data_IF_223466835957
#
_entry.id   IF_223466835957
#
_cell.length_a   1.000
_cell.length_b   1.000
_cell.length_c   1.000
_cell.angle_alpha   90.00
_cell.angle_beta   90.00
_cell.angle_gamma   90.00
#
_symmetry.space_group_name_H-M   'P 1'
#
loop_
_entity.id
_entity.type
_entity.pdbx_description
1 polymer ?
#
# COMPACT_ATOMS: atom_id res chain seq x y z
N UNK A 1 36.92 23.58 -15.06
CA UNK A 1 36.16 24.08 -13.86
C UNK A 1 34.39 23.46 -14.09
N UNK A 2 34.22 22.94 -13.36
CA UNK A 2 32.93 21.97 -13.65
C UNK A 2 31.64 22.35 -14.33
N UNK A 3 31.27 21.53 -15.24
CA UNK A 3 29.92 21.62 -15.81
C UNK A 3 29.17 20.30 -15.74
N UNK A 4 29.11 20.09 -14.46
CA UNK A 4 28.18 18.95 -14.13
C UNK A 4 26.80 19.62 -13.22
N UNK A 5 26.25 20.64 -14.09
CA UNK A 5 24.99 21.16 -13.51
C UNK A 5 23.88 20.23 -13.31
N UNK A 6 24.04 19.39 -11.88
CA UNK A 6 22.85 18.34 -11.68
C UNK A 6 21.62 19.20 -11.63
N UNK A 7 20.57 18.77 -12.24
CA UNK A 7 19.37 19.21 -12.52
C UNK A 7 18.81 18.74 -10.79
N UNK A 8 18.68 20.18 -9.27
CA UNK A 8 17.59 19.75 -8.44
C UNK A 8 16.32 19.35 -8.91
N UNK A 9 15.96 18.03 -8.57
CA UNK A 9 14.60 17.50 -8.84
C UNK A 9 13.88 18.05 -7.01
N UNK A 10 13.28 19.02 -7.13
CA UNK A 10 12.53 19.12 -5.88
C UNK A 10 11.05 18.55 -5.81
N UNK A 11 10.11 18.49 -4.60
CA UNK A 11 8.89 17.73 -4.75
C UNK A 11 8.11 19.29 -4.34
N UNK A 12 8.67 20.30 -4.46
CA UNK A 12 7.64 21.40 -3.99
C UNK A 12 6.66 21.92 -5.30
N UNK A 13 5.88 22.19 -4.68
CA UNK A 13 4.68 22.70 -5.57
C UNK A 13 4.23 21.49 -6.56
N UNK A 14 4.93 20.01 -6.60
CA UNK A 14 4.33 18.98 -7.30
C UNK A 14 2.49 18.41 -7.05
N UNK A 15 2.23 18.31 -8.66
CA UNK A 15 0.61 18.03 -8.54
C UNK A 15 0.60 16.12 -7.75
N UNK A 16 1.33 15.56 -7.49
CA UNK A 16 1.53 14.26 -7.12
C UNK A 16 2.81 14.56 -5.81
N UNK A 17 2.72 14.04 -5.06
CA UNK A 17 3.73 13.52 -3.26
C UNK A 17 3.45 12.72 -3.05
N UNK A 18 4.33 11.65 -2.99
CA UNK A 18 4.63 9.99 -2.29
C UNK A 18 5.77 10.61 -1.40
N UNK A 19 5.06 9.90 -0.08
CA UNK A 19 5.89 9.75 1.44
C UNK A 19 5.66 8.30 1.67
N UNK A 20 6.49 8.29 2.64
CA UNK A 20 6.46 6.72 3.06
C UNK A 20 6.58 6.91 4.68
N UNK A 21 6.27 5.64 5.57
CA UNK A 21 6.18 6.04 7.13
C UNK A 21 6.60 4.96 7.60
N UNK A 22 7.21 4.76 8.28
CA UNK A 22 8.22 3.47 9.62
C UNK A 22 9.34 3.87 9.37
N UNK A 23 9.81 3.01 10.61
CA UNK A 23 11.07 3.36 11.49
C UNK A 23 12.17 3.78 9.89
N UNK A 24 12.47 2.75 9.05
CA UNK A 24 13.35 2.79 8.05
C UNK A 24 12.49 3.00 6.37
N UNK A 25 11.47 4.48 6.75
CA UNK A 25 10.93 4.84 5.78
C UNK A 25 11.86 5.78 4.63
N UNK A 26 12.18 5.45 3.19
CA UNK A 26 12.82 5.88 2.25
C UNK A 26 12.46 7.86 2.91
N UNK A 27 13.55 8.36 2.43
CA UNK A 27 13.71 9.61 2.41
C UNK A 27 12.48 10.57 0.77
N UNK A 28 11.86 11.51 1.73
CA UNK A 28 10.97 12.05 0.98
C UNK A 28 11.35 12.51 -0.60
N UNK A 29 12.89 12.71 -0.70
CA UNK A 29 13.49 13.47 -1.39
C UNK A 29 14.28 12.21 -2.47
N UNK A 30 13.87 10.79 -2.45
CA UNK A 30 14.56 9.72 -2.61
C UNK A 30 13.85 9.37 -4.55
N UNK A 31 12.44 9.53 -4.23
CA UNK A 31 11.21 8.99 -5.27
C UNK A 31 10.70 10.32 -5.78
N UNK A 32 10.83 10.69 -7.09
CA UNK A 32 9.89 12.08 -7.56
C UNK A 32 8.29 11.51 -8.21
N UNK A 33 7.49 11.21 -7.64
CA UNK A 33 6.40 10.73 -8.71
C UNK A 33 5.88 11.35 -9.79
N UNK A 34 6.19 10.77 -11.16
CA UNK A 34 5.93 11.66 -12.39
C UNK A 34 4.44 10.69 -13.02
N UNK A 35 4.08 9.27 -12.73
CA UNK A 35 2.78 8.84 -13.72
C UNK A 35 2.38 8.33 -12.19
N UNK A 36 0.63 8.38 -11.89
CA UNK A 36 -0.08 7.61 -11.30
C UNK A 36 -1.29 6.82 -12.38
N UNK A 37 -0.90 5.94 -12.18
CA UNK A 37 -2.43 5.06 -12.91
C UNK A 37 -3.07 4.39 -11.40
N UNK A 38 -4.37 4.95 -11.47
CA UNK A 38 -4.96 4.49 -9.57
C UNK A 38 -6.34 3.82 -10.61
N UNK A 39 -6.35 2.31 -9.62
CA UNK A 39 -7.82 1.59 -10.48
C UNK A 39 -8.38 1.09 -8.78
N UNK A 40 -9.98 0.69 -8.55
CA UNK A 40 -10.49 0.21 -7.41
C UNK A 40 -11.78 0.46 -8.01
N UNK A 41 -12.72 -0.24 -6.99
CA UNK A 41 -14.06 -0.68 -7.15
C UNK A 41 -14.49 -0.41 -6.04
N UNK A 42 -15.80 -0.80 -5.50
CA UNK A 42 -16.51 -0.95 -4.24
C UNK A 42 -16.32 -2.42 -4.05
N UNK A 43 -15.64 -2.68 -2.59
CA UNK A 43 -15.56 -3.95 -2.04
C UNK A 43 -14.44 -4.12 -2.92
N UNK A 44 -13.78 -3.83 -3.95
CA UNK A 44 -11.96 -4.20 -3.98
C UNK A 44 -10.70 -3.41 -3.38
N UNK A 45 -10.11 -4.52 -2.80
CA UNK A 45 -8.56 -3.78 -2.88
C UNK A 45 -8.22 -2.67 -4.32
N UNK A 46 -8.02 -1.52 -3.97
CA UNK A 46 -7.11 -0.68 -4.79
C UNK A 46 -6.19 -1.20 -5.28
N UNK A 47 -5.41 -0.64 -6.49
CA UNK A 47 -3.99 -0.71 -6.98
C UNK A 47 -3.63 0.42 -7.67
N UNK A 48 -2.81 0.64 -7.14
CA UNK A 48 -1.72 2.25 -7.90
C UNK A 48 -0.82 1.81 -8.11
N UNK A 49 -0.18 1.74 -9.55
CA UNK A 49 0.56 1.90 -10.36
C UNK A 49 1.48 3.39 -10.35
N UNK A 50 2.30 3.68 -9.65
CA UNK A 50 3.15 4.87 -9.32
C UNK A 50 4.85 4.92 -10.28
N UNK A 51 4.96 5.61 -11.30
CA UNK A 51 6.28 5.61 -11.69
C UNK A 51 6.93 6.88 -11.08
N UNK A 52 7.83 6.62 -10.85
CA UNK A 52 8.98 7.28 -10.51
C UNK A 52 10.10 7.67 -10.80
N UNK A 53 10.72 9.08 -10.80
CA UNK A 53 12.28 9.25 -11.07
C UNK A 53 13.18 9.38 -9.78
N UNK A 54 14.30 8.28 -9.66
CA UNK A 54 15.22 8.99 -8.86
C UNK A 54 16.59 9.48 -9.91
N UNK A 55 17.07 10.12 -8.92
CA UNK A 55 18.99 10.34 -9.47
C UNK A 55 19.85 9.49 -8.80
N UNK A 56 19.28 8.41 -7.99
CA UNK A 56 19.80 7.17 -7.57
C UNK A 56 19.41 6.16 -8.57
N UNK A 57 20.07 5.64 -9.07
CA UNK A 57 20.59 4.19 -10.00
C UNK A 57 20.64 2.79 -8.86
N UNK A 58 21.31 2.92 -7.64
CA UNK A 58 21.51 1.60 -6.60
C UNK A 58 20.52 1.86 -5.63
N UNK A 59 18.68 1.96 -5.61
CA UNK A 59 17.91 1.93 -5.26
C UNK A 59 17.92 0.30 -4.43
N UNK A 60 18.12 0.09 -3.09
CA UNK A 60 17.85 -1.81 -2.97
C UNK A 60 16.27 -1.88 -3.08
N UNK A 61 15.75 -2.49 -4.03
CA UNK A 61 14.02 -2.65 -3.67
C UNK A 61 13.72 -3.22 -2.88
N UNK A 62 14.65 -4.07 -2.31
CA UNK A 62 14.02 -4.71 -1.08
C UNK A 62 13.68 -3.79 0.30
N UNK A 63 14.05 -2.66 0.55
CA UNK A 63 13.72 -1.36 1.27
C UNK A 63 12.75 -0.60 0.86
N UNK A 64 12.32 -0.45 -0.54
CA UNK A 64 10.81 -0.34 -0.69
C UNK A 64 9.61 -1.32 -0.30
N UNK A 65 10.68 -2.31 -0.72
CA UNK A 65 9.09 -3.13 -0.24
C UNK A 65 7.98 -3.86 1.20
N UNK A 66 7.37 -3.53 1.14
CA UNK A 66 5.86 -3.83 2.42
C UNK A 66 6.17 -2.16 3.32
N UNK A 67 6.70 -1.03 2.67
CA UNK A 67 6.92 0.28 3.55
C UNK A 67 5.34 0.50 2.97
N UNK A 68 4.81 1.64 4.01
CA UNK A 68 3.56 1.97 4.01
C UNK A 68 3.97 3.52 3.53
N UNK A 69 2.88 3.48 2.34
CA UNK A 69 2.97 4.88 1.71
C UNK A 69 1.38 5.83 1.48
N UNK A 70 1.84 6.77 1.45
CA UNK A 70 1.25 7.97 1.11
C UNK A 70 1.15 8.51 -0.04
N UNK A 71 0.26 8.79 -1.07
CA UNK A 71 0.39 9.36 -2.80
C UNK A 71 -1.11 10.53 -2.21
N UNK A 72 -0.11 12.04 -2.00
CA UNK A 72 -1.07 12.87 -2.49
C UNK A 72 -1.44 13.73 -3.53
N UNK A 73 -2.26 13.53 -4.22
CA UNK A 73 -3.04 14.34 -5.74
C UNK A 73 -3.18 15.51 -5.06
N UNK A 74 -3.05 16.69 -5.59
CA UNK A 74 -3.07 18.02 -5.55
C UNK A 74 -4.24 18.36 -6.48
N UNK A 75 -5.50 18.79 -6.31
CA UNK A 75 -6.40 19.59 -7.71
C UNK A 75 -6.65 20.98 -7.31
N UNK A 76 -7.03 21.03 -7.79
CA UNK A 76 -7.80 23.08 -7.97
C UNK A 76 -8.63 22.95 -6.66
N UNK A 77 -9.32 21.82 -6.51
CA UNK A 77 -10.25 21.98 -5.08
C UNK A 77 -9.92 21.47 -3.90
N UNK A 78 -8.67 21.12 -3.79
CA UNK A 78 -7.99 20.54 -2.83
C UNK A 78 -7.10 19.34 -3.00
N UNK A 79 -6.46 18.18 -2.03
CA UNK A 79 -6.14 17.44 -2.32
C UNK A 79 -6.81 15.92 -1.86
N UNK A 80 -6.65 14.96 -2.36
CA UNK A 80 -6.87 13.34 -2.59
C UNK A 80 -5.41 12.77 -1.90
N UNK A 81 -5.84 11.99 -0.84
CA UNK A 81 -4.93 11.48 -0.04
C UNK A 81 -5.52 9.56 -0.55
N UNK A 82 -4.49 8.80 -1.01
CA UNK A 82 -4.56 7.47 -1.18
C UNK A 82 -3.23 7.35 -0.45
N UNK A 83 -3.79 5.83 0.52
CA UNK A 83 -2.61 5.44 1.64
C UNK A 83 -2.54 3.97 1.36
N UNK A 84 -1.43 3.33 1.05
CA UNK A 84 -1.09 1.84 1.01
C UNK A 84 -0.33 0.63 1.92
N UNK A 85 0.43 0.13 1.08
CA UNK A 85 1.89 -0.54 1.15
C UNK A 85 1.99 -0.98 0.02
N UNK A 86 3.32 -1.01 -0.10
CA UNK A 86 4.34 -1.26 -1.48
C UNK A 86 4.36 -2.68 -1.78
N UNK A 87 3.45 -3.42 -2.14
CA UNK A 87 3.34 -4.63 -2.93
C UNK A 87 4.31 -5.16 -3.85
N UNK A 88 4.75 -4.40 -4.57
CA UNK A 88 5.55 -4.81 -5.62
C UNK A 88 6.53 -3.58 -6.19
N UNK A 89 7.98 -3.91 -6.41
CA UNK A 89 9.09 -2.80 -6.53
C UNK A 89 9.59 -3.06 -7.90
N UNK A 90 10.41 -2.41 -9.30
CA UNK A 90 10.70 -2.27 -10.36
C UNK A 90 11.25 -1.21 -10.78
N UNK A 91 12.51 -1.35 -11.09
CA UNK A 91 13.62 -0.42 -11.69
C UNK A 91 13.39 -0.39 -13.42
N UNK A 92 12.75 0.00 -13.73
CA UNK A 92 12.31 0.38 -15.55
C UNK A 92 13.63 0.31 -16.37
N UNK A 93 14.80 1.36 -15.99
CA UNK A 93 15.95 1.40 -16.33
C UNK A 93 16.68 2.96 -15.99
N UNK A 94 17.37 2.97 -16.38
CA UNK A 94 18.59 4.33 -15.91
C UNK A 94 18.84 4.87 -17.37
N UNK A 95 18.94 6.53 -17.26
CA UNK A 95 19.85 7.22 -18.84
C UNK A 95 19.84 8.77 -17.93
N UNK A 96 21.11 8.81 -18.01
CA UNK A 96 21.59 10.35 -18.09
C UNK A 96 21.55 10.85 -16.61
N UNK A 97 22.16 10.14 -15.72
CA UNK A 97 21.91 10.26 -14.54
C UNK A 97 20.29 9.74 -13.63
N UNK A 98 19.74 9.49 -14.01
CA UNK A 98 18.33 9.25 -14.13
C UNK A 98 17.96 7.74 -13.83
N UNK A 99 17.27 7.77 -12.91
CA UNK A 99 16.35 5.99 -12.82
C UNK A 99 14.98 5.87 -12.88
N UNK A 100 14.50 5.28 -13.48
CA UNK A 100 13.13 5.07 -13.08
C UNK A 100 12.63 4.02 -12.77
N UNK A 101 11.52 3.91 -12.04
CA UNK A 101 11.51 2.53 -10.76
C UNK A 101 9.93 2.89 -10.83
N UNK A 102 9.26 1.63 -10.92
CA UNK A 102 7.50 1.53 -10.27
C UNK A 102 7.89 0.56 -9.37
N UNK A 103 6.63 1.65 -8.07
CA UNK A 103 6.19 1.17 -7.31
C UNK A 103 4.34 0.39 -7.73
N UNK A 104 4.32 -0.44 -6.84
CA UNK A 104 2.62 -1.38 -6.84
C UNK A 104 2.71 -0.46 -5.55
N UNK A 105 1.63 -0.22 -4.63
CA UNK A 105 1.27 0.24 -3.77
C UNK A 105 -0.61 -0.29 -3.59
N UNK A 106 -0.62 -1.13 -2.92
CA UNK A 106 -2.50 -1.40 -2.80
C UNK A 106 -2.74 -1.37 -1.14
N UNK A 107 -4.31 -1.53 -0.66
CA UNK A 107 -4.36 -1.68 0.30
C UNK A 107 -3.47 -2.62 0.79
N UNK A 108 -3.76 -2.66 2.32
CA UNK A 108 -3.24 -3.01 3.62
C UNK A 108 -3.57 -4.83 3.49
N UNK A 109 -5.19 -4.75 3.06
CA UNK A 109 -5.87 -6.02 2.77
C UNK A 109 -5.39 -7.01 2.50
N UNK A 110 -4.85 -6.09 0.84
CA UNK A 110 -4.22 -7.01 -0.48
C UNK A 110 -2.97 -7.69 0.24
N UNK A 111 -2.00 -7.72 1.51
CA UNK A 111 -1.63 -8.45 1.96
C UNK A 111 -1.54 -9.79 2.28
N UNK A 112 -3.39 -10.18 2.91
CA UNK A 112 -3.77 -11.36 3.19
C UNK A 112 -3.63 -11.92 1.69
N UNK A 113 -3.58 -11.82 0.21
CA UNK A 113 -3.45 -12.63 -0.95
C UNK A 113 -2.06 -13.06 -0.78
N UNK A 114 -1.19 -13.01 0.55
CA UNK A 114 0.23 -13.69 0.33
C UNK A 114 0.50 -14.37 1.40
N UNK A 115 -0.88 -14.84 2.00
CA UNK A 115 -1.08 -16.03 2.89
C UNK A 115 -2.17 -17.04 2.51
N UNK A 116 -2.21 -18.36 2.93
CA UNK A 116 -3.01 -18.79 2.85
C UNK A 116 -2.72 -19.90 3.72
N UNK A 117 -4.35 -20.11 4.30
CA UNK A 117 -4.62 -21.30 5.32
C UNK A 117 -5.97 -21.81 5.17
N UNK A 118 -6.06 -23.21 6.08
CA UNK A 118 -7.08 -23.99 6.19
C UNK A 118 -7.39 -24.00 7.74
N UNK A 119 -8.82 -23.80 7.89
CA UNK A 119 -9.48 -23.14 9.22
C UNK A 119 -10.99 -23.58 9.00
N UNK A 120 -11.26 -24.16 10.10
CA UNK A 120 -12.55 -24.34 10.83
C UNK A 120 -13.44 -23.31 12.01
N UNK A 121 -13.89 -22.59 11.18
CA UNK A 121 -15.09 -21.83 12.45
C UNK A 121 -16.79 -22.39 12.52
N UNK A 122 -16.63 -22.47 14.28
CA UNK A 122 -17.77 -23.55 14.70
C UNK A 122 -18.45 -21.96 15.74
N UNK A 123 -20.14 -22.35 15.46
CA UNK A 123 -20.56 -21.15 16.09
C UNK A 123 -20.22 -19.71 16.12
N UNK A 124 -19.69 -19.33 15.24
CA UNK A 124 -19.66 -18.02 15.25
C UNK A 124 -20.35 -17.25 14.16
N UNK A 125 -20.41 -15.57 13.79
CA UNK A 125 -21.06 -14.91 12.66
C UNK A 125 -19.96 -14.67 11.74
N UNK A 126 -20.49 -14.64 10.68
CA UNK A 126 -19.14 -14.12 9.84
C UNK A 126 -18.48 -12.53 10.01
N UNK A 127 -19.10 -11.77 10.13
CA UNK A 127 -18.80 -10.64 10.78
C UNK A 127 -17.64 -10.75 12.31
N UNK A 128 -17.79 -11.65 12.91
CA UNK A 128 -16.55 -12.14 14.23
C UNK A 128 -15.82 -13.12 13.26
N UNK A 129 -16.16 -13.95 12.65
CA UNK A 129 -15.02 -14.61 11.75
C UNK A 129 -13.96 -13.54 11.04
N UNK A 130 -14.63 -12.74 10.47
CA UNK A 130 -13.66 -10.98 9.72
C UNK A 130 -13.17 -10.56 10.72
N UNK A 131 -13.66 -10.20 11.74
CA UNK A 131 -12.77 -9.15 13.00
C UNK A 131 -11.61 -10.51 13.62
N UNK A 132 -11.71 -11.52 13.75
CA UNK A 132 -11.50 -12.44 13.73
C UNK A 132 -9.66 -12.52 13.21
N UNK A 133 -9.78 -12.71 11.77
CA UNK A 133 -9.04 -12.69 10.73
C UNK A 133 -8.32 -11.25 10.68
N UNK A 134 -8.97 -10.05 11.05
CA UNK A 134 -8.28 -8.99 11.06
C UNK A 134 -7.19 -8.70 12.18
N UNK A 135 -7.96 -8.98 13.25
CA UNK A 135 -7.11 -9.03 14.75
C UNK A 135 -5.81 -9.62 14.32
N UNK A 136 -5.83 -10.94 14.17
CA UNK A 136 -5.10 -11.93 13.98
C UNK A 136 -3.43 -11.05 13.21
N UNK A 137 -3.91 -10.44 11.86
CA UNK A 137 -3.26 -9.89 10.90
C UNK A 137 -2.80 -8.83 11.82
N UNK A 138 -3.11 -7.77 12.29
CA UNK A 138 -3.59 -6.72 13.05
C UNK A 138 -1.97 -7.03 13.90
N UNK A 139 -2.23 -8.26 14.74
CA UNK A 139 -1.09 -8.21 15.50
C UNK A 139 -0.17 -8.84 15.06
N UNK A 140 0.23 -9.50 13.78
CA UNK A 140 1.30 -10.20 13.37
C UNK A 140 1.93 -8.99 12.12
N UNK A 141 1.16 -8.20 11.35
CA UNK A 141 1.68 -7.67 10.62
C UNK A 141 1.51 -5.85 10.57
N UNK A 142 2.43 -5.08 11.31
CA UNK A 142 2.64 -3.65 11.35
C UNK A 142 1.89 -2.63 9.94
N UNK A 143 2.78 -2.90 8.95
CA UNK A 143 1.49 -2.08 8.05
C UNK A 143 0.21 -2.46 8.11
N UNK A 144 -1.10 -3.70 8.14
CA UNK A 144 -2.28 -3.63 8.43
C UNK A 144 -2.32 -3.18 9.56
N UNK A 145 -2.14 -3.31 10.56
CA UNK A 145 -2.47 -2.67 12.27
C UNK A 145 -2.14 -1.24 11.57
N UNK A 146 -1.69 -0.56 11.05
CA UNK A 146 -1.17 0.77 11.14
C UNK A 146 -1.80 1.67 9.85
N UNK A 147 -2.79 0.40 8.84
CA UNK A 147 -3.31 1.46 7.88
C UNK A 147 -4.86 0.92 7.47
N UNK A 148 -5.03 -0.17 8.22
CA UNK A 148 -6.50 -0.27 8.27
C UNK A 148 -7.42 -0.65 9.35
N UNK A 149 -8.45 -0.13 9.82
CA UNK A 149 -9.27 0.10 11.04
C UNK A 149 -10.71 -1.12 10.33
N UNK A 150 -10.98 -2.10 10.89
CA UNK A 150 -12.25 -2.76 10.80
C UNK A 150 -13.09 -1.74 11.82
N UNK A 151 -14.65 -1.13 10.99
CA UNK A 151 -15.09 -0.76 11.83
C UNK A 151 -16.93 -1.34 11.41
N UNK A 152 -17.74 -1.81 12.51
CA UNK A 152 -18.95 -2.25 12.69
C UNK A 152 -20.33 -2.15 13.18
N UNK A 153 -19.56 -0.34 12.78
CA UNK A 153 -20.98 0.64 13.89
C UNK A 153 -22.16 0.41 12.53
N UNK A 154 -22.92 -0.53 11.57
CA UNK A 154 -23.82 -0.94 11.09
C UNK A 154 -24.20 -2.37 11.30
N UNK A 155 -24.22 -2.55 12.66
CA UNK A 155 -24.84 -3.96 12.77
C UNK A 155 -25.79 -3.71 13.57
N UNK A 156 -27.21 -3.77 12.84
CA UNK A 156 -28.78 -3.32 12.36
C UNK A 156 -29.35 -4.37 13.32
N UNK A 157 -28.84 -5.42 13.16
CA UNK A 157 -28.82 -7.24 13.69
C UNK A 157 -28.31 -7.88 14.09
N UNK A 158 -28.21 -8.50 15.06
CA UNK A 158 -27.21 -9.80 15.44
C UNK A 158 -26.86 -11.01 14.31
N UNK A 159 -26.13 -10.79 13.56
CA UNK A 159 -25.94 -12.14 12.39
C UNK A 159 -26.47 -13.43 12.91
N UNK A 160 -26.93 -13.90 12.10
CA UNK A 160 -27.17 -15.43 12.53
C UNK A 160 -25.41 -16.27 13.02
N UNK A 161 -25.48 -17.09 14.06
CA UNK A 161 -24.10 -17.49 14.15
C UNK A 161 -24.03 -18.71 13.22
N UNK A 162 -23.05 -19.07 11.98
CA UNK A 162 -23.11 -20.37 11.43
C UNK A 162 -22.67 -21.14 12.12
N UNK A 163 -23.04 -22.66 12.03
CA UNK A 163 -23.01 -23.55 12.80
C UNK A 163 -21.74 -23.88 12.19
N UNK A 164 -21.14 -24.45 11.02
CA UNK A 164 -19.93 -24.55 10.54
C UNK A 164 -20.02 -23.94 9.26
N UNK A 165 -18.45 -23.23 9.12
CA UNK A 165 -17.79 -22.31 8.20
C UNK A 165 -16.42 -23.01 8.13
N UNK A 166 -15.77 -23.25 6.69
CA UNK A 166 -14.59 -23.55 6.42
C UNK A 166 -13.94 -22.81 5.32
N UNK A 167 -12.61 -22.86 5.90
CA UNK A 167 -11.61 -21.50 4.69
C UNK A 167 -10.60 -22.67 3.84
N UNK A 168 -10.75 -23.29 3.06
CA UNK A 168 -10.20 -24.15 2.80
C UNK A 168 -9.25 -23.84 1.39
N UNK A 169 -7.54 -23.53 1.97
CA UNK A 169 -7.03 -23.11 0.89
C UNK A 169 -7.09 -22.07 0.18
N UNK A 170 -7.99 -21.18 1.13
CA UNK A 170 -7.63 -19.63 0.74
C UNK A 170 -7.25 -18.43 1.09
N UNK A 171 -7.00 -17.21 0.24
CA UNK A 171 -6.29 -16.36 0.44
C UNK A 171 -6.67 -15.88 1.84
N UNK A 172 -5.74 -15.48 2.90
CA UNK A 172 -5.99 -15.43 3.92
C UNK A 172 -5.40 -13.99 5.04
#
# INVERSE_FOLDING_TARGET
>A
MDLMQCVAISQDGRILELQFAGQNAPRRNLLFPLRLQLTGALSEPFTADVTCLSQSSAIELKTLLGQRAGITIRHHDGERKVNGVVTAVRQLGADGGLSSYRLRIQTALALLAYRRTCRIFQEESVPDIVAQIVQEHSASNPPIAASFRLDQQLRQRRPPEVAYCHAYSEDM
#
